data_IF_272170302015
#
_entry.id   IF_272170302015
#
_cell.length_a   1.000
_cell.length_b   1.000
_cell.length_c   1.000
_cell.angle_alpha   90.00
_cell.angle_beta   90.00
_cell.angle_gamma   90.00
#
_symmetry.space_group_name_H-M   'P 1'
#
loop_
_entity.id
_entity.type
_entity.pdbx_description
1 polymer ?
#
# COMPACT_ATOMS: atom_id res chain seq x y z
N UNK A 1 13.51 5.41 1.58
CA UNK A 1 14.04 4.18 0.79
C UNK A 1 13.77 4.22 -0.51
N UNK A 2 12.93 4.83 -1.30
CA UNK A 2 12.92 5.75 -2.63
C UNK A 2 13.60 6.16 -2.36
N UNK A 3 14.78 7.11 -2.41
CA UNK A 3 15.70 8.05 -2.30
C UNK A 3 15.16 8.81 -3.12
N UNK A 4 13.84 9.74 -2.96
CA UNK A 4 13.21 10.76 -3.37
C UNK A 4 13.92 12.22 -3.04
N UNK A 5 14.34 11.66 -1.52
CA UNK A 5 15.75 12.35 -1.01
C UNK A 5 16.97 11.98 -0.52
N UNK A 6 17.90 12.65 -0.54
CA UNK A 6 19.46 11.92 0.03
C UNK A 6 19.33 12.06 1.87
N UNK A 7 19.39 11.64 2.80
CA UNK A 7 19.87 11.57 4.24
C UNK A 7 20.93 12.44 4.26
N UNK A 8 20.55 13.39 5.28
CA UNK A 8 21.58 14.47 5.68
C UNK A 8 22.90 13.97 6.40
N UNK A 9 22.62 12.74 7.52
CA UNK A 9 23.04 12.11 7.85
C UNK A 9 22.55 10.64 8.33
N UNK A 10 23.69 9.83 8.81
CA UNK A 10 23.37 8.53 8.75
C UNK A 10 23.58 7.80 7.47
N UNK A 11 22.34 6.26 7.31
CA UNK A 11 22.64 5.62 5.93
C UNK A 11 21.04 4.92 5.91
N UNK A 12 20.46 4.77 5.01
CA UNK A 12 19.33 3.83 4.46
C UNK A 12 20.06 2.83 3.33
N UNK A 13 19.68 1.63 3.85
CA UNK A 13 20.31 0.59 3.30
C UNK A 13 19.10 -0.35 2.49
N UNK A 14 18.82 -1.04 1.18
CA UNK A 14 18.00 -1.80 0.88
C UNK A 14 18.87 -3.18 0.63
N UNK A 15 18.65 -3.97 0.98
CA UNK A 15 19.76 -5.41 0.28
C UNK A 15 21.02 -5.44 1.10
N UNK A 16 21.46 -4.75 2.24
CA UNK A 16 22.73 -4.31 2.68
C UNK A 16 23.27 -3.39 1.88
N UNK A 17 23.06 -2.97 0.65
CA UNK A 17 23.52 -1.76 0.31
C UNK A 17 22.72 -0.22 -0.05
N UNK A 18 23.67 0.61 0.54
CA UNK A 18 23.01 2.23 0.87
C UNK A 18 21.97 2.49 -0.47
N UNK A 19 21.55 3.06 -0.45
CA UNK A 19 20.66 3.64 -1.71
C UNK A 19 21.37 4.54 -2.21
N UNK A 20 22.29 5.38 -1.92
CA UNK A 20 23.25 6.30 -2.36
C UNK A 20 24.31 5.82 -3.73
N UNK A 21 24.30 4.43 -3.27
CA UNK A 21 24.90 3.39 -4.17
C UNK A 21 24.45 2.65 -5.30
N UNK A 22 23.06 2.50 -5.20
CA UNK A 22 22.23 1.90 -6.28
C UNK A 22 22.19 2.98 -6.99
N UNK A 23 21.86 2.46 -8.84
CA UNK A 23 21.56 3.22 -9.75
C UNK A 23 20.07 3.53 -9.21
N UNK A 24 19.58 4.26 -9.75
CA UNK A 24 18.24 4.65 -9.53
C UNK A 24 16.86 3.85 -9.95
N UNK A 25 17.03 3.11 -11.29
CA UNK A 25 16.54 2.30 -12.17
C UNK A 25 16.24 0.66 -11.08
N UNK A 26 17.51 0.54 -10.70
CA UNK A 26 17.50 -0.93 -10.00
C UNK A 26 17.15 -0.72 -8.65
N UNK A 27 17.46 0.40 -8.16
CA UNK A 27 16.46 0.50 -6.50
C UNK A 27 14.87 0.55 -6.75
N UNK A 28 14.57 1.46 -8.02
CA UNK A 28 13.32 1.65 -8.40
C UNK A 28 12.87 0.19 -8.49
N UNK A 29 13.42 -0.76 -9.17
CA UNK A 29 13.14 -2.30 -9.67
C UNK A 29 12.64 -2.88 -8.48
N UNK A 30 13.51 -2.93 -7.16
CA UNK A 30 13.55 -3.40 -5.70
C UNK A 30 12.18 -2.86 -4.72
N UNK A 31 11.31 -2.13 -5.44
CA UNK A 31 10.28 -1.41 -4.82
C UNK A 31 8.74 -0.98 -5.76
N UNK A 32 7.97 -1.57 -4.81
CA UNK A 32 6.19 -1.21 -5.73
C UNK A 32 6.06 -0.18 -4.19
N UNK A 33 5.11 1.28 -4.98
CA UNK A 33 4.67 2.27 -4.14
C UNK A 33 3.21 2.15 -4.54
N UNK A 34 2.49 2.66 -3.30
CA UNK A 34 0.72 2.11 -3.19
C UNK A 34 0.47 3.52 -2.85
N UNK A 35 0.21 4.45 -3.24
CA UNK A 35 -0.03 5.26 -2.51
C UNK A 35 -1.48 5.88 -2.33
N UNK A 36 -1.21 6.94 -1.53
CA UNK A 36 -3.57 7.25 -1.19
C UNK A 36 -3.91 8.38 -2.29
N UNK A 37 -3.00 8.77 -3.01
CA UNK A 37 -3.71 9.68 -4.23
C UNK A 37 -3.41 9.13 -5.71
N UNK A 38 -4.08 7.72 -5.88
CA UNK A 38 -4.10 7.44 -6.99
C UNK A 38 -3.98 8.04 -8.65
N UNK A 39 -2.57 8.03 -9.39
CA UNK A 39 -2.99 8.45 -10.68
C UNK A 39 -3.11 7.47 -11.20
N UNK A 40 -4.07 7.36 -12.51
CA UNK A 40 -4.45 6.56 -13.93
C UNK A 40 -4.22 7.39 -14.50
N UNK A 41 -3.51 6.90 -15.90
CA UNK A 41 -3.13 7.49 -17.12
C UNK A 41 -4.67 7.13 -17.91
N UNK A 42 -4.55 8.30 -18.85
CA UNK A 42 -5.84 7.95 -19.57
C UNK A 42 -5.69 7.32 -20.96
N UNK A 43 -5.85 6.15 -20.67
CA UNK A 43 -5.71 5.10 -21.28
C UNK A 43 -6.83 3.89 -20.83
N UNK A 44 -5.92 2.88 -21.37
CA UNK A 44 -7.41 1.23 -21.24
C UNK A 44 -7.04 0.64 -19.70
N UNK A 45 -7.95 0.18 -19.00
CA UNK A 45 -7.86 -0.52 -17.26
C UNK A 45 -6.73 -1.54 -17.72
N UNK A 46 -6.72 -2.30 -18.52
CA UNK A 46 -5.14 -3.27 -19.01
C UNK A 46 -4.06 -2.43 -19.12
N UNK A 47 -3.91 -1.44 -19.45
CA UNK A 47 -3.08 -0.69 -19.95
C UNK A 47 -2.48 -0.01 -18.85
N UNK A 48 -3.29 0.37 -17.68
CA UNK A 48 -3.11 0.82 -16.39
C UNK A 48 -2.55 -0.15 -15.35
N UNK A 49 -3.12 -1.31 -15.30
CA UNK A 49 -2.66 -2.08 -14.72
C UNK A 49 -1.07 -2.85 -15.70
N UNK A 50 -1.06 -3.28 -16.53
CA UNK A 50 0.02 -3.14 -17.27
C UNK A 50 1.29 -2.35 -16.69
N UNK A 51 1.03 -1.38 -16.21
CA UNK A 51 2.16 -0.32 -15.77
C UNK A 51 3.24 -0.88 -14.77
N UNK A 52 2.79 -2.03 -14.24
CA UNK A 52 3.67 -2.71 -12.99
C UNK A 52 4.69 -3.26 -13.18
N UNK A 53 4.25 -4.16 -14.65
CA UNK A 53 5.12 -4.66 -15.84
C UNK A 53 4.59 -4.97 -17.14
N UNK A 54 4.99 -4.46 -17.81
CA UNK A 54 4.26 -3.99 -19.23
C UNK A 54 4.73 -5.09 -20.04
N UNK A 55 5.74 -6.60 -19.30
CA UNK A 55 5.79 -7.85 -20.76
C UNK A 55 5.39 -8.65 -19.95
N UNK A 56 4.46 -8.13 -18.61
CA UNK A 56 3.69 -9.49 -18.17
C UNK A 56 2.91 -10.13 -18.83
N UNK A 57 2.56 -11.77 -18.91
CA UNK A 57 1.43 -12.60 -19.12
C UNK A 57 0.63 -11.75 -19.41
N UNK A 58 -0.89 -12.49 -19.79
CA UNK A 58 -2.18 -12.47 -19.35
C UNK A 58 -2.13 -12.68 -18.35
N UNK A 59 -2.35 -14.10 -18.14
CA UNK A 59 -2.38 -15.07 -17.00
C UNK A 59 -2.04 -13.99 -15.84
N UNK A 60 -0.80 -13.72 -15.86
CA UNK A 60 -0.23 -12.40 -14.71
C UNK A 60 -1.25 -11.49 -14.33
N UNK A 61 -1.48 -10.88 -15.43
CA UNK A 61 -2.46 -9.64 -15.56
C UNK A 61 -4.00 -10.01 -14.61
N UNK A 62 -4.14 -11.09 -15.47
CA UNK A 62 -5.49 -11.85 -14.13
C UNK A 62 -5.41 -12.38 -13.14
N UNK A 63 -4.07 -12.92 -13.43
CA UNK A 63 -4.03 -13.31 -11.33
C UNK A 63 -3.46 -11.97 -10.06
N UNK A 64 -3.01 -11.24 -10.73
CA UNK A 64 -2.91 -9.98 -10.34
C UNK A 64 -4.74 -9.08 -9.96
N UNK A 65 -5.10 -9.28 -11.16
CA UNK A 65 -6.58 -8.36 -11.04
C UNK A 65 -7.56 -9.05 -10.01
N UNK A 66 -7.43 -10.75 -9.84
CA UNK A 66 -7.95 -11.72 -9.05
C UNK A 66 -7.51 -11.17 -7.59
N UNK A 67 -6.84 -11.22 -7.79
CA UNK A 67 -5.34 -10.59 -5.89
C UNK A 67 -6.43 -9.59 -5.47
N UNK A 68 -6.53 -8.52 -6.23
CA UNK A 68 -6.59 -6.80 -6.10
C UNK A 68 -8.21 -6.42 -6.34
N UNK A 69 -8.81 -7.55 -6.76
CA UNK A 69 -10.39 -7.38 -7.13
C UNK A 69 -10.59 -6.77 -8.46
N UNK A 70 -9.80 -6.16 -9.29
CA UNK A 70 -9.99 -5.86 -10.49
C UNK A 70 -10.76 -6.11 -11.79
N UNK A 71 -10.47 -7.11 -11.36
CA UNK A 71 -11.44 -8.68 -12.33
C UNK A 71 -13.02 -7.86 -12.15
N UNK A 72 -13.89 -7.82 -10.74
CA UNK A 72 -15.07 -7.26 -10.57
C UNK A 72 -15.07 -6.13 -11.53
N UNK A 73 -13.83 -5.06 -11.65
CA UNK A 73 -14.02 -3.49 -12.16
C UNK A 73 -14.31 -3.93 -13.26
N UNK A 74 -13.51 -5.13 -14.30
CA UNK A 74 -13.25 -5.52 -15.46
C UNK A 74 -15.07 -6.31 -15.92
N UNK A 75 -15.53 -6.70 -15.08
CA UNK A 75 -16.86 -7.44 -15.49
C UNK A 75 -17.77 -6.54 -15.53
N UNK A 76 -17.89 -5.66 -14.64
CA UNK A 76 -19.06 -4.47 -14.42
C UNK A 76 -18.89 -3.66 -15.51
N UNK A 77 -17.39 -2.96 -16.10
CA UNK A 77 -17.35 -2.19 -17.30
C UNK A 77 -17.66 -2.63 -18.69
N UNK A 78 -18.57 -1.70 -19.42
CA UNK A 78 -19.38 -2.24 -20.40
C UNK A 78 -17.86 -3.09 -21.87
N UNK A 79 -16.92 -2.08 -22.08
CA UNK A 79 -16.00 -3.31 -22.56
C UNK A 79 -14.71 -3.33 -22.02
N UNK A 80 -15.21 -4.12 -20.65
CA UNK A 80 -13.93 -4.71 -19.63
C UNK A 80 -12.38 -4.51 -19.85
N UNK A 81 -11.44 -4.75 -20.13
CA UNK A 81 -10.35 -4.39 -19.94
C UNK A 81 -9.67 -2.95 -21.00
N UNK A 82 -10.63 -2.99 -21.75
CA UNK A 82 -10.60 -2.11 -23.05
C UNK A 82 -11.15 -0.62 -22.67
N UNK A 83 -11.90 -0.79 -21.38
CA UNK A 83 -12.58 0.57 -20.73
C UNK A 83 -11.56 1.46 -20.67
N UNK A 84 -11.89 2.65 -21.56
CA UNK A 84 -10.86 3.66 -21.07
C UNK A 84 -10.95 4.34 -19.95
N UNK A 85 -10.10 4.32 -18.83
CA UNK A 85 -10.37 4.71 -17.61
C UNK A 85 -10.34 6.50 -17.03
N UNK A 86 -10.20 7.39 -18.08
CA UNK A 86 -9.73 8.77 -18.10
C UNK A 86 -8.68 9.17 -17.33
N UNK A 87 -8.49 10.57 -17.69
CA UNK A 87 -7.65 10.98 -17.20
C UNK A 87 -7.58 11.17 -15.33
N UNK A 88 -6.82 10.91 -14.60
CA UNK A 88 -7.04 10.33 -13.42
C UNK A 88 -7.50 9.08 -12.57
N UNK A 89 -8.42 8.63 -13.97
CA UNK A 89 -9.22 7.31 -13.40
C UNK A 89 -10.64 8.30 -13.17
N UNK A 90 -10.95 8.95 -13.42
CA UNK A 90 -12.33 9.76 -13.36
C UNK A 90 -13.54 8.42 -13.99
N UNK A 91 -13.57 7.55 -14.31
CA UNK A 91 -14.41 6.94 -14.79
C UNK A 91 -14.71 5.59 -13.42
N UNK A 92 -13.21 5.66 -12.60
CA UNK A 92 -13.51 4.64 -11.77
C UNK A 92 -13.53 5.47 -10.35
N UNK A 93 -14.17 4.71 -8.99
CA UNK A 93 -14.60 5.07 -8.08
C UNK A 93 -13.26 5.08 -7.33
N UNK A 94 -12.82 6.25 -5.95
CA UNK A 94 -11.76 6.13 -5.17
C UNK A 94 -11.11 4.44 -4.69
N UNK A 95 -11.98 3.92 -4.54
CA UNK A 95 -11.61 2.01 -3.94
C UNK A 95 -11.26 1.56 -5.25
N UNK A 96 -11.76 1.54 -6.33
CA UNK A 96 -11.51 1.32 -7.68
C UNK A 96 -9.95 1.55 -8.24
N UNK A 97 -9.52 2.95 -8.23
CA UNK A 97 -8.41 3.37 -8.64
C UNK A 97 -7.20 2.89 -7.66
N UNK A 98 -7.54 2.34 -6.29
CA UNK A 98 -6.71 1.83 -5.46
C UNK A 98 -6.43 0.59 -5.20
N UNK A 99 -7.46 -0.14 -5.84
CA UNK A 99 -7.34 -1.79 -6.46
C UNK A 99 -6.40 -1.79 -7.73
N UNK A 100 -6.66 -0.68 -8.73
CA UNK A 100 -5.75 -0.44 -10.02
C UNK A 100 -4.09 -0.76 -9.11
N UNK A 101 -3.83 0.29 -8.45
CA UNK A 101 -2.36 0.20 -7.68
C UNK A 101 -1.75 -0.48 -7.61
N UNK A 102 -2.42 -1.89 -6.73
CA UNK A 102 -2.52 -2.62 -5.90
C UNK A 102 -2.01 -3.76 -6.60
N UNK A 103 -2.81 -4.03 -8.46
CA UNK A 103 -3.01 -4.67 -9.00
C UNK A 103 -1.57 -4.18 -9.68
N UNK A 104 -0.99 -3.36 -9.89
CA UNK A 104 0.17 -2.79 -10.15
C UNK A 104 1.33 -3.33 -9.35
N UNK A 105 1.04 -2.97 -7.99
CA UNK A 105 1.99 -3.74 -7.27
C UNK A 105 2.23 -5.51 -7.44
N UNK A 106 0.94 -5.90 -7.42
CA UNK A 106 0.98 -7.14 -7.50
C UNK A 106 1.54 -7.61 -8.40
N UNK A 107 1.29 -7.04 -9.71
CA UNK A 107 1.74 -7.37 -11.17
C UNK A 107 3.79 -7.21 -11.68
N UNK A 108 3.97 -6.28 -10.30
CA UNK A 108 5.45 -5.78 -10.73
C UNK A 108 6.43 -6.67 -9.89
N UNK A 109 5.94 -7.44 -8.30
CA UNK A 109 6.10 -8.51 -7.56
C UNK A 109 7.50 -8.28 -7.06
N UNK A 110 7.56 -6.78 -7.07
CA UNK A 110 8.99 -6.45 -6.09
C UNK A 110 9.10 -6.55 -5.01
N UNK A 111 10.13 -6.78 -4.14
CA UNK A 111 10.76 -7.57 -2.68
C UNK A 111 10.31 -6.45 -2.28
N UNK A 112 9.93 -5.55 -1.81
CA UNK A 112 9.64 -4.36 -1.13
C UNK A 112 8.25 -3.49 -1.04
N UNK A 113 7.43 -3.59 -1.25
CA UNK A 113 6.10 -2.39 -1.08
C UNK A 113 6.08 -1.39 0.07
N UNK A 114 5.88 -0.37 -0.41
CA UNK A 114 5.52 0.86 0.29
C UNK A 114 4.18 1.16 0.03
N UNK A 115 3.54 1.27 1.43
CA UNK A 115 1.97 1.75 1.23
C UNK A 115 1.70 2.75 2.15
N UNK A 116 1.42 3.77 1.39
CA UNK A 116 0.77 5.22 2.12
C UNK A 116 -0.27 5.13 2.45
N UNK A 117 -0.99 5.25 3.37
CA UNK A 117 -2.61 5.44 3.74
C UNK A 117 -3.40 4.89 3.05
N UNK A 118 -3.50 3.69 1.97
CA UNK A 118 -4.11 3.02 1.00
C UNK A 118 -5.77 2.98 1.08
N UNK A 119 -6.17 2.75 2.72
CA UNK A 119 -7.33 2.71 3.04
C UNK A 119 -8.21 3.79 3.84
N UNK A 120 -8.20 5.00 3.88
CA UNK A 120 -8.59 5.64 4.87
C UNK A 120 -9.75 6.89 4.73
N UNK A 121 -9.94 6.03 3.13
CA UNK A 121 -11.61 6.74 2.73
C UNK A 121 -12.10 6.15 1.46
N UNK A 122 -12.24 4.55 2.36
CA UNK A 122 -13.05 3.25 1.49
C UNK A 122 -13.95 3.24 2.61
N UNK A 123 -15.04 2.39 1.48
CA UNK A 123 -16.31 1.40 1.99
C UNK A 123 -16.03 0.29 2.29
N UNK A 124 -16.29 -0.41 3.69
CA UNK A 124 -16.49 -1.34 3.91
C UNK A 124 -15.94 -2.63 2.89
N UNK A 125 -16.39 -2.81 2.11
CA UNK A 125 -16.11 -3.85 0.65
C UNK A 125 -14.77 -3.52 0.27
N UNK A 126 -14.97 -2.14 -0.51
CA UNK A 126 -13.24 -1.91 -0.96
C UNK A 126 -12.37 -2.24 0.47
N UNK A 127 -12.43 -2.04 1.53
CA UNK A 127 -11.64 -2.16 2.67
C UNK A 127 -11.14 -3.57 2.54
N UNK A 128 -11.96 -4.76 3.02
CA UNK A 128 -11.89 -6.06 2.77
C UNK A 128 -11.20 -6.31 1.69
N UNK A 129 -11.04 -5.66 0.36
CA UNK A 129 -10.75 -5.88 -0.81
C UNK A 129 -9.17 -6.17 -0.86
N UNK A 130 -8.50 -4.66 -0.56
CA UNK A 130 -7.36 -4.66 -0.49
C UNK A 130 -6.57 -5.30 1.17
N UNK A 131 -7.81 -5.28 2.09
CA UNK A 131 -6.84 -6.20 2.89
C UNK A 131 -6.44 -7.21 2.89
N UNK A 132 -7.52 -7.83 1.98
CA UNK A 132 -7.21 -9.35 0.95
C UNK A 132 -5.91 -9.43 0.31
N UNK A 133 -5.54 -8.23 -0.74
CA UNK A 133 -4.55 -8.16 -1.35
C UNK A 133 -3.76 -7.83 -0.68
N UNK A 134 -3.47 -6.66 0.04
CA UNK A 134 -2.21 -6.53 1.31
C UNK A 134 -1.56 -8.05 2.12
N UNK A 135 -2.46 -9.29 2.22
CA UNK A 135 -2.32 -10.40 2.48
C UNK A 135 -1.48 -11.02 1.42
N UNK A 136 -1.87 -10.92 0.51
CA UNK A 136 -1.15 -11.24 -1.12
C UNK A 136 0.25 -11.03 -1.50
N UNK A 137 0.23 -9.41 -0.89
CA UNK A 137 1.64 -9.47 -1.07
C UNK A 137 2.60 -9.36 -0.20
N UNK A 138 2.14 -9.58 1.24
CA UNK A 138 2.89 -9.73 2.26
C UNK A 138 3.84 -11.72 2.32
N UNK A 139 2.70 -12.35 1.91
CA UNK A 139 3.78 -13.64 1.50
C UNK A 139 5.05 -13.94 0.18
N UNK A 140 5.07 -12.19 -0.29
CA UNK A 140 5.85 -12.06 -0.98
C UNK A 140 7.06 -11.34 -0.91
N UNK A 141 6.54 -10.12 -0.42
CA UNK A 141 7.55 -9.17 -0.15
C UNK A 141 7.44 -8.82 1.24
N UNK A 142 8.43 -7.54 1.19
CA UNK A 142 8.70 -7.00 3.02
C UNK A 142 7.25 -5.67 2.52
N UNK A 143 6.22 -5.59 3.27
CA UNK A 143 5.33 -4.82 3.36
C UNK A 143 5.55 -3.54 4.66
N UNK A 144 5.96 -2.22 4.01
CA UNK A 144 6.26 -1.09 4.68
C UNK A 144 4.68 -0.14 5.19
N UNK A 145 4.32 -0.12 5.79
CA UNK A 145 2.91 0.53 5.35
C UNK A 145 2.52 1.74 6.81
N UNK A 146 2.11 2.94 6.42
CA UNK A 146 1.99 4.23 6.83
C UNK A 146 0.64 3.87 7.09
N UNK A 147 0.31 3.68 8.43
CA UNK A 147 -1.27 2.99 8.90
C UNK A 147 -1.82 4.08 9.83
N UNK A 148 -3.03 4.45 9.48
CA UNK A 148 -3.58 5.26 10.48
C UNK A 148 -4.91 4.17 10.90
N UNK A 149 -5.57 2.88 10.36
CA UNK A 149 -5.80 2.12 11.08
C UNK A 149 -5.48 1.51 12.26
N UNK A 150 -6.52 0.94 12.98
CA UNK A 150 -6.57 -0.11 14.07
C UNK A 150 -6.42 -1.75 13.58
N UNK A 151 -6.96 -1.99 12.85
CA UNK A 151 -6.46 -3.70 12.39
C UNK A 151 -5.33 -3.67 11.59
N UNK A 152 -5.01 -2.40 10.39
CA UNK A 152 -4.04 -2.91 10.08
C UNK A 152 -2.27 -2.72 10.36
N UNK A 153 -2.97 -1.90 11.83
CA UNK A 153 -1.53 -2.02 12.72
C UNK A 153 -1.41 -2.95 13.55
N UNK A 154 -2.45 -3.96 14.16
CA UNK A 154 -2.42 -4.91 14.58
C UNK A 154 -1.51 -6.22 14.35
N UNK A 155 -1.94 -5.72 13.08
CA UNK A 155 -1.99 -7.38 11.57
C UNK A 155 -0.10 -7.33 11.53
N UNK A 156 0.40 -5.88 12.11
CA UNK A 156 1.54 -6.17 11.77
C UNK A 156 2.81 -6.86 12.77
N UNK A 157 3.55 -7.46 11.93
CA UNK A 157 4.78 -8.19 12.37
C UNK A 157 5.63 -7.33 13.75
N UNK A 158 6.05 -6.03 12.90
CA UNK A 158 6.64 -4.92 13.72
C UNK A 158 6.00 -3.48 13.78
N UNK A 159 6.05 -2.72 14.29
CA UNK A 159 5.16 -1.24 14.38
C UNK A 159 6.67 -0.90 15.09
N UNK A 160 6.48 0.69 14.47
CA UNK A 160 7.36 1.43 14.35
C UNK A 160 6.69 2.67 15.25
N UNK A 161 6.95 3.05 16.23
CA UNK A 161 6.37 4.54 16.69
C UNK A 161 7.58 5.79 16.71
N UNK A 162 6.65 6.78 15.46
CA UNK A 162 7.46 7.93 15.57
C UNK A 162 7.11 9.18 16.70
N UNK A 163 8.30 9.95 17.13
CA UNK A 163 7.88 11.20 17.98
C UNK A 163 7.39 12.17 17.28
N UNK A 164 6.92 13.07 17.43
CA UNK A 164 6.67 14.61 16.95
C UNK A 164 8.20 15.05 16.01
N UNK A 165 9.55 14.69 16.59
CA UNK A 165 10.45 15.11 15.94
C UNK A 165 11.17 14.21 14.90
N UNK A 166 9.98 12.81 14.45
CA UNK A 166 10.34 12.22 13.45
C UNK A 166 11.48 11.19 14.01
N UNK A 167 11.58 10.96 15.29
CA UNK A 167 12.58 10.09 16.07
C UNK A 167 11.79 8.89 16.17
N UNK A 168 12.38 7.87 16.27
CA UNK A 168 12.19 6.45 16.71
C UNK A 168 11.37 6.22 18.55
N UNK A 169 10.72 6.78 18.74
CA UNK A 169 10.32 6.26 20.07
C UNK A 169 10.16 4.33 20.97
N UNK A 170 9.43 3.78 20.05
CA UNK A 170 8.96 2.40 20.43
C UNK A 170 9.05 1.81 18.92
N UNK A 171 9.39 0.48 19.37
CA UNK A 171 9.80 -0.57 18.57
C UNK A 171 8.78 -2.13 19.25
N UNK A 172 8.33 -2.80 17.89
CA UNK A 172 7.92 -3.81 18.99
C UNK A 172 6.41 -4.43 18.16
N UNK A 173 6.20 -5.38 18.46
CA UNK A 173 4.69 -6.13 18.10
C UNK A 173 3.22 -5.82 18.70
N UNK A 174 2.48 -5.47 18.59
CA UNK A 174 0.81 -4.92 18.85
C UNK A 174 1.10 -5.11 20.52
N UNK A 175 1.35 -6.24 20.94
CA UNK A 175 0.85 -6.91 22.34
C UNK A 175 1.98 -6.61 22.85
N UNK A 176 3.68 -6.15 22.62
CA UNK A 176 4.80 -5.45 23.42
C UNK A 176 4.53 -3.91 24.03
N UNK A 177 4.04 -3.30 22.52
CA UNK A 177 3.86 -2.11 22.65
C UNK A 177 2.67 -1.30 23.50
N UNK A 178 1.09 -2.31 23.53
CA UNK A 178 0.19 -2.05 23.76
C UNK A 178 0.54 -2.67 25.79
N UNK A 179 1.24 -3.43 26.32
CA UNK A 179 1.53 -3.88 27.06
C UNK A 179 1.86 -2.82 28.21
N UNK A 180 3.14 -1.57 27.64
CA UNK A 180 3.42 -0.28 28.26
C UNK A 180 2.78 0.73 28.45
N UNK A 181 2.57 0.66 29.90
CA UNK A 181 1.40 1.35 30.63
C UNK A 181 1.79 3.23 29.66
N UNK A 182 3.05 3.44 29.73
CA UNK A 182 3.16 5.03 29.97
C UNK A 182 3.50 5.16 28.40
N UNK A 183 3.10 3.90 27.04
CA UNK A 183 3.88 4.02 26.09
C UNK A 183 3.11 4.92 25.11
N UNK A 184 3.38 5.80 24.37
CA UNK A 184 2.76 7.05 22.97
C UNK A 184 1.98 5.68 22.22
N UNK A 185 2.59 4.18 21.69
CA UNK A 185 1.39 3.41 21.50
C UNK A 185 0.14 3.58 21.97
N UNK A 186 0.26 2.79 23.12
CA UNK A 186 -0.98 2.27 24.01
C UNK A 186 -2.09 3.50 23.93
N UNK A 187 -1.18 4.68 24.34
CA UNK A 187 -2.34 6.21 24.55
C UNK A 187 -2.75 6.69 23.00
N UNK A 188 -2.05 6.15 21.77
CA UNK A 188 -2.24 6.47 20.44
C UNK A 188 -3.79 5.18 20.36
N UNK A 189 -3.55 3.71 20.61
CA UNK A 189 -4.37 2.69 20.44
C UNK A 189 -5.85 3.30 20.98
N UNK A 190 -5.78 3.98 22.33
CA UNK A 190 -7.09 3.99 23.08
C UNK A 190 -7.59 5.46 22.74
N UNK A 191 -6.99 6.15 22.33
CA UNK A 191 -7.36 8.00 21.32
C UNK A 191 -8.25 7.06 20.45
N UNK A 192 -8.13 6.17 19.41
CA UNK A 192 -8.38 5.66 18.20
C UNK A 192 -9.40 4.55 18.43
N UNK A 193 -8.98 3.95 19.58
CA UNK A 193 -10.63 3.24 19.85
C UNK A 193 -11.49 3.13 20.20
N UNK A 194 -11.43 4.92 21.19
CA UNK A 194 -12.58 5.52 21.68
C UNK A 194 -13.32 6.45 20.33
N UNK A 195 -12.74 6.49 19.65
CA UNK A 195 -13.02 7.65 18.36
C UNK A 195 -13.88 6.64 17.03
N UNK A 196 -13.51 5.56 17.23
CA UNK A 196 -14.32 4.35 16.66
C UNK A 196 -15.42 3.75 17.06
N UNK A 197 -15.55 4.14 18.66
CA UNK A 197 -16.63 3.53 19.19
C UNK A 197 -17.57 4.48 19.02
N UNK A 198 -17.42 6.05 18.62
CA UNK A 198 -18.35 6.85 18.46
C UNK A 198 -19.13 6.67 17.14
N UNK A 199 -19.81 5.65 17.37
CA UNK A 199 -20.57 5.68 15.68
C UNK A 199 -22.04 6.97 15.99
N UNK A 200 -22.35 7.86 15.64
CA UNK A 200 -23.76 8.64 15.98
C UNK A 200 -24.45 7.62 15.94
N UNK A 201 -25.64 7.30 17.10
CA UNK A 201 -26.76 6.30 17.17
C UNK A 201 -28.12 7.70 16.77
#
# INVERSE_FOLDING_TARGET
VARFYDVDAGSVSVGGRDVRQWDTAQLMAQLSLVFQDVYLFDDTLEANVRIGRADASDDDVKEAARLSGVDEIVERLPLGWKTRVGEGGRALSGGERQRVSIARALLKAAPIVLFDEATSALDPENENRITDAMGALRRNATLIVIAHKLDTITAADQIVVLDHSGRVAQVGTHAELYSQSDGQYRAFWQARSRAAGWRLV
#
